data_IF_905705665426
#
_entry.id   IF_905705665426
#
_cell.length_a   1.000
_cell.length_b   1.000
_cell.length_c   1.000
_cell.angle_alpha   90.00
_cell.angle_beta   90.00
_cell.angle_gamma   90.00
#
_symmetry.space_group_name_H-M   'P 1'
#
loop_
_entity.id
_entity.type
_entity.pdbx_description
1 polymer ?
#
# COMPACT_ATOMS: atom_id res chain seq x y z
N UNK A 1 -26.02 15.68 15.71
CA UNK A 1 -24.87 16.93 15.73
C UNK A 1 -23.12 16.54 15.75
N UNK A 2 -22.88 16.50 14.83
CA UNK A 2 -21.60 15.64 13.83
C UNK A 2 -20.22 16.10 14.90
N UNK A 3 -20.20 14.60 15.30
CA UNK A 3 -18.12 14.56 15.99
C UNK A 3 -17.99 13.89 14.86
N UNK A 4 -17.10 14.39 13.76
CA UNK A 4 -16.04 13.80 12.78
C UNK A 4 -14.69 14.79 12.80
N UNK A 5 -13.80 14.30 13.32
CA UNK A 5 -12.25 13.36 12.80
C UNK A 5 -12.01 15.21 12.10
N UNK A 6 -11.32 15.81 12.73
CA UNK A 6 -10.08 16.91 12.52
C UNK A 6 -8.78 16.84 12.73
N UNK A 7 -8.42 15.30 13.00
CA UNK A 7 -7.16 14.70 12.71
C UNK A 7 -6.22 14.45 11.80
N UNK A 8 -6.95 13.92 10.92
CA UNK A 8 -6.70 13.34 9.74
C UNK A 8 -6.47 14.13 8.51
N UNK A 9 -7.44 14.90 8.06
CA UNK A 9 -7.88 15.40 6.66
C UNK A 9 -6.74 15.96 6.08
N UNK A 10 -5.48 16.91 6.74
CA UNK A 10 -4.47 17.59 6.48
C UNK A 10 -3.01 16.28 6.05
N UNK A 11 -2.83 15.36 6.94
CA UNK A 11 -1.99 13.54 6.61
C UNK A 11 -2.67 13.13 5.84
N UNK A 12 -4.07 12.84 5.75
CA UNK A 12 -4.24 12.15 4.62
C UNK A 12 -4.01 12.64 3.13
N UNK A 13 -4.04 13.91 2.57
CA UNK A 13 -4.27 14.89 1.95
C UNK A 13 -2.52 14.70 1.45
N UNK A 14 -1.26 14.85 2.46
CA UNK A 14 -0.39 14.18 2.02
C UNK A 14 0.46 13.27 1.62
N UNK A 15 -0.49 12.27 2.44
CA UNK A 15 -0.29 10.98 1.76
C UNK A 15 -0.82 10.38 0.25
N UNK A 16 -1.76 11.29 0.25
CA UNK A 16 -2.95 10.86 -1.33
C UNK A 16 -1.57 11.18 -2.28
N UNK A 17 -1.22 12.67 -2.20
CA UNK A 17 0.15 13.22 -2.72
C UNK A 17 0.76 12.30 -2.81
N UNK A 18 2.02 11.95 -1.87
CA UNK A 18 2.73 11.09 -1.44
C UNK A 18 2.21 9.56 -2.48
N UNK A 19 1.19 8.69 -2.69
CA UNK A 19 0.89 8.00 -3.66
C UNK A 19 1.11 8.52 -5.23
N UNK A 20 0.96 9.42 -5.45
CA UNK A 20 0.93 10.06 -6.56
C UNK A 20 2.28 10.29 -6.99
N UNK A 21 3.18 10.69 -6.26
CA UNK A 21 4.55 10.43 -6.77
C UNK A 21 4.86 8.94 -6.60
N UNK A 22 5.22 8.08 -5.83
CA UNK A 22 5.57 6.79 -5.33
C UNK A 22 4.45 6.04 -6.90
N UNK A 23 3.55 6.07 -7.03
CA UNK A 23 2.81 5.89 -8.36
C UNK A 23 3.78 6.17 -9.80
N UNK A 24 4.01 6.79 -9.57
CA UNK A 24 5.28 7.35 -11.09
C UNK A 24 6.44 7.29 -10.46
N UNK A 25 7.17 6.97 -9.96
CA UNK A 25 8.30 6.34 -9.71
C UNK A 25 8.05 4.49 -9.56
N UNK A 26 7.41 4.54 -9.26
CA UNK A 26 7.42 2.51 -9.15
C UNK A 26 6.80 2.02 -10.75
N UNK A 27 5.86 3.03 -11.39
CA UNK A 27 5.80 3.12 -12.86
C UNK A 27 7.12 3.03 -13.74
N UNK A 28 8.32 3.96 -13.72
CA UNK A 28 9.70 3.52 -13.71
C UNK A 28 10.38 2.38 -13.44
N UNK A 29 9.71 1.87 -12.89
CA UNK A 29 10.05 0.71 -12.09
C UNK A 29 11.21 0.39 -10.62
N UNK A 30 11.02 1.80 -10.06
CA UNK A 30 11.66 2.44 -9.11
C UNK A 30 11.42 0.89 -8.04
N UNK A 31 12.19 -0.46 -7.39
CA UNK A 31 11.36 -0.88 -6.44
C UNK A 31 11.38 -0.08 -5.40
N UNK A 32 11.77 0.24 -4.55
CA UNK A 32 11.61 0.78 -3.21
C UNK A 32 10.31 1.72 -3.14
N UNK A 33 10.04 2.57 -4.61
CA UNK A 33 8.54 2.93 -5.14
C UNK A 33 7.52 2.15 -4.91
N UNK A 34 7.26 1.14 -5.53
CA UNK A 34 6.61 -0.19 -5.74
C UNK A 34 6.27 -0.59 -4.03
N UNK A 35 7.45 -0.96 -3.53
CA UNK A 35 7.36 -1.35 -2.28
C UNK A 35 6.30 -0.25 -1.22
N UNK A 36 6.83 0.81 -1.16
CA UNK A 36 6.27 1.70 -0.47
C UNK A 36 4.55 2.01 -0.64
N UNK A 37 4.53 2.31 -2.31
CA UNK A 37 3.14 2.07 -2.69
C UNK A 37 2.15 0.47 -2.19
N UNK A 38 3.11 -0.08 -2.05
CA UNK A 38 2.44 -1.61 -1.96
C UNK A 38 1.89 -1.52 -0.05
N UNK A 39 2.20 -0.84 0.51
CA UNK A 39 2.39 -0.41 2.11
C UNK A 39 1.15 0.56 2.27
N UNK A 40 0.85 1.38 1.14
CA UNK A 40 0.05 2.50 1.37
C UNK A 40 -1.69 1.43 1.08
N UNK A 41 -1.58 0.93 -0.21
CA UNK A 41 -2.51 0.01 -0.25
C UNK A 41 -3.10 -1.07 0.70
N UNK A 42 -1.74 -1.47 1.64
CA UNK A 42 -2.02 -2.56 2.79
C UNK A 42 -2.46 -1.36 3.72
N UNK A 43 -2.15 -0.53 4.17
CA UNK A 43 -3.01 -0.04 5.33
C UNK A 43 -3.81 0.92 5.02
N UNK A 44 -4.48 1.12 3.79
CA UNK A 44 -5.42 2.31 3.24
C UNK A 44 -4.70 4.16 3.54
N UNK A 45 -3.57 4.01 3.75
CA UNK A 45 -2.57 5.41 3.97
C UNK A 45 -2.77 6.18 2.40
N UNK A 46 -3.46 6.95 2.44
CA UNK A 46 -3.52 8.04 1.30
C UNK A 46 -4.16 7.65 -0.20
N UNK A 47 -4.47 5.84 -0.09
CA UNK A 47 -5.34 5.39 -1.18
C UNK A 47 -6.21 4.40 0.23
N UNK A 48 -7.40 3.57 -0.96
CA UNK A 48 -8.53 3.30 -0.30
C UNK A 48 -7.56 1.53 0.01
N UNK A 49 -7.73 1.21 1.16
CA UNK A 49 -7.18 -0.09 1.61
C UNK A 49 -7.84 -1.08 0.50
N UNK A 50 -6.66 -1.78 -0.31
CA UNK A 50 -6.59 -2.97 -1.45
C UNK A 50 -5.46 -3.79 -1.18
N UNK A 51 -5.68 -5.01 -0.62
CA UNK A 51 -4.70 -6.27 -0.48
C UNK A 51 -4.42 -6.74 -1.75
N UNK A 52 -5.34 -6.44 -2.71
CA UNK A 52 -5.10 -7.41 -4.04
C UNK A 52 -3.57 -6.18 -4.77
N UNK A 53 -4.22 -4.74 -4.54
CA UNK A 53 -3.07 -3.99 -5.65
C UNK A 53 -1.95 -4.32 -4.70
N UNK A 54 -1.92 -3.84 -3.05
CA UNK A 54 -0.93 -4.34 -2.45
C UNK A 54 0.40 -5.26 -2.86
N UNK A 55 -0.52 -6.87 -3.21
CA UNK A 55 0.00 -7.57 -3.55
C UNK A 55 0.75 -7.51 -5.03
N UNK A 56 0.37 -7.04 -5.63
CA UNK A 56 0.42 -6.76 -7.33
C UNK A 56 1.94 -5.92 -7.41
N UNK A 57 2.11 -4.77 -6.07
CA UNK A 57 3.14 -4.12 -6.03
C UNK A 57 4.14 -4.44 -5.70
N UNK A 58 3.96 -4.95 -4.45
CA UNK A 58 4.68 -6.35 -3.46
C UNK A 58 5.70 -7.01 -4.63
N UNK A 59 4.36 -7.50 -5.37
CA UNK A 59 5.52 -8.62 -6.53
C UNK A 59 6.34 -7.79 -7.43
N UNK A 60 5.65 -6.50 -8.03
CA UNK A 60 6.69 -6.03 -8.86
C UNK A 60 7.90 -5.51 -8.32
N UNK A 61 7.90 -5.22 -7.20
CA UNK A 61 8.65 -4.67 -6.46
C UNK A 61 10.12 -5.80 -6.29
N UNK A 62 9.54 -7.10 -5.75
CA UNK A 62 10.39 -8.52 -6.10
C UNK A 62 10.79 -8.66 -7.25
N UNK A 63 10.16 -8.29 -8.41
CA UNK A 63 10.77 -8.34 -9.58
C UNK A 63 12.02 -7.02 -10.22
N UNK A 64 11.91 -6.49 -9.52
CA UNK A 64 12.99 -5.57 -9.65
C UNK A 64 13.93 -5.59 -8.29
N UNK A 65 14.14 -6.51 -8.07
CA UNK A 65 15.14 -7.21 -6.68
C UNK A 65 15.06 -6.17 -5.41
N UNK A 66 14.06 -6.05 -5.24
CA UNK A 66 13.73 -5.35 -3.81
C UNK A 66 13.03 -6.77 -3.19
N UNK A 67 14.39 -7.34 -2.29
CA UNK A 67 13.86 -8.73 -1.67
C UNK A 67 12.65 -8.49 -0.24
N UNK A 68 13.01 -7.09 0.47
CA UNK A 68 11.78 -6.64 1.22
C UNK A 68 10.75 -6.72 1.38
N UNK A 69 10.22 -6.78 -0.32
CA UNK A 69 9.34 -6.42 -0.38
C UNK A 69 8.58 -8.71 -0.55
N UNK A 70 9.46 -9.31 -0.24
CA UNK A 70 9.28 -10.86 0.09
C UNK A 70 8.08 -11.10 1.20
N UNK A 71 9.00 -10.31 2.44
CA UNK A 71 8.24 -10.45 3.47
C UNK A 71 7.21 -9.49 3.64
N UNK A 72 6.95 -8.06 3.48
CA UNK A 72 5.67 -8.02 3.12
C UNK A 72 4.48 -8.77 2.48
N UNK A 73 4.78 -8.97 1.10
CA UNK A 73 3.73 -10.01 0.57
C UNK A 73 3.59 -11.06 1.25
N UNK A 74 4.55 -11.77 2.15
CA UNK A 74 4.09 -13.21 2.71
C UNK A 74 2.78 -12.48 3.75
N UNK A 75 3.25 -11.44 4.60
CA UNK A 75 2.25 -10.97 5.73
C UNK A 75 1.02 -10.14 5.38
N UNK A 76 1.05 -9.47 3.81
CA UNK A 76 -0.13 -9.78 3.16
C UNK A 76 -1.30 -10.76 2.87
N UNK A 77 -0.91 -11.71 2.54
CA UNK A 77 -1.33 -13.33 2.20
C UNK A 77 -1.61 -14.01 3.50
N UNK A 78 -0.87 -13.64 4.65
CA UNK A 78 -1.53 -14.31 5.97
C UNK A 78 -3.01 -13.42 6.27
N UNK A 79 -2.82 -11.61 5.83
CA UNK A 79 -4.10 -10.94 6.49
C UNK A 79 -5.21 -11.22 4.97
N UNK A 80 -4.73 -11.61 4.26
CA UNK A 80 -5.84 -12.11 3.36
C UNK A 80 -6.63 -13.18 3.18
N UNK A 81 -5.46 -14.42 3.60
CA UNK A 81 -6.21 -16.13 4.21
C UNK A 81 -7.22 -15.90 5.48
N UNK A 82 -6.79 -14.80 6.46
CA UNK A 82 -7.64 -14.58 7.49
C UNK A 82 -8.60 -13.46 6.94
N UNK A 83 -9.30 -12.84 6.30
CA UNK A 83 -10.22 -11.96 6.01
C UNK A 83 -11.62 -12.97 5.03
N UNK A 84 -10.61 -13.95 3.99
CA UNK A 84 -11.27 -14.91 3.58
C UNK A 84 -12.28 -15.64 4.31
N UNK A 85 -11.11 -16.36 5.62
CA UNK A 85 -12.06 -16.99 6.97
C UNK A 85 -13.26 -16.89 7.60
N UNK A 86 -13.47 -14.69 8.03
CA UNK A 86 -14.05 -14.36 8.57
C UNK A 86 -15.34 -13.72 8.05
N UNK A 87 -15.46 -14.09 6.60
CA UNK A 87 -16.83 -13.75 5.93
C UNK A 87 -17.78 -14.66 5.70
#
# INVERSE_FOLDING_TARGET
IGIMYCYGEGMEKDFAKGAEWLTKAALQGNAPAQYNLGRMYQWGKGVEKDLQQARFWFQKAIDNGHEKAKEALTKIKSDLSKEDTEA
#
